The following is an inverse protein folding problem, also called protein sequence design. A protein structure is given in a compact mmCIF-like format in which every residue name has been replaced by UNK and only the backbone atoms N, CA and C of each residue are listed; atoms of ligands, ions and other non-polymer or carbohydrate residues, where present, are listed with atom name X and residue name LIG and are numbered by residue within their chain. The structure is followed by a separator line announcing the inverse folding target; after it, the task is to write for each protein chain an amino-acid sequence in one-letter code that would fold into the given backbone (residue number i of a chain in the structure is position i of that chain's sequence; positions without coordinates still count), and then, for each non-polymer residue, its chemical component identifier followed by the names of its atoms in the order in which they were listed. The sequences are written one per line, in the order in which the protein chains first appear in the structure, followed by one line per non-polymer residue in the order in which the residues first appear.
data_IF_088435071756
#
_entry.id   IF_088435071756
#
_cell.length_a   1.000
_cell.length_b   1.000
_cell.length_c   1.000
_cell.angle_alpha   90.00
_cell.angle_beta   90.00
_cell.angle_gamma   90.00
#
_symmetry.space_group_name_H-M   'P 1'
#
loop_
_entity.id
_entity.type
_entity.pdbx_description
1 polymer ?
#
# COMPACT_ATOMS: atom_id res chain seq x y z
N UNK A 1 18.26 -2.29 -11.76
CA UNK A 1 16.95 -2.77 -10.84
C UNK A 1 16.07 -2.70 -11.38
N UNK A 2 15.16 -3.14 -12.08
CA UNK A 2 13.74 -2.92 -12.37
C UNK A 2 12.59 -2.73 -11.33
N UNK A 3 12.33 -1.68 -10.84
CA UNK A 3 11.73 -1.60 -9.23
C UNK A 3 10.63 -1.83 -10.40
N UNK A 4 9.81 -3.00 -9.79
CA UNK A 4 8.14 -3.29 -10.60
C UNK A 4 7.21 -2.69 -9.38
N UNK A 5 7.55 -1.55 -9.42
CA UNK A 5 6.12 -0.82 -8.49
C UNK A 5 5.01 -1.20 -9.18
N UNK A 6 3.91 -1.57 -8.32
CA UNK A 6 2.63 -1.67 -9.22
C UNK A 6 1.93 -0.16 -9.83
N UNK A 7 1.49 -0.79 -11.24
CA UNK A 7 0.74 0.66 -11.57
C UNK A 7 -0.18 1.04 -10.82
N UNK A 8 -0.60 2.23 -10.37
CA UNK A 8 -1.91 2.66 -10.40
C UNK A 8 -2.95 1.86 -10.54
N UNK A 9 -3.80 2.15 -9.64
CA UNK A 9 -5.55 1.23 -9.98
C UNK A 9 -6.60 2.22 -9.96
N UNK A 10 -7.96 2.01 -10.91
CA UNK A 10 -8.60 3.06 -10.77
C UNK A 10 -9.58 2.32 -10.02
N UNK A 11 -10.25 3.23 -9.10
CA UNK A 11 -11.17 3.17 -7.85
C UNK A 11 -12.50 3.38 -8.14
N UNK A 12 -13.40 3.11 -8.72
CA UNK A 12 -15.17 3.56 -8.89
C UNK A 12 -15.32 4.30 -7.71
N UNK A 13 -15.47 5.60 -7.40
CA UNK A 13 -16.49 6.00 -6.55
C UNK A 13 -18.26 5.81 -6.31
N UNK A 14 -18.96 6.31 -5.13
CA UNK A 14 -20.38 6.18 -4.95
C UNK A 14 -21.05 7.18 -6.39
N UNK A 15 -20.45 7.87 -6.28
CA UNK A 15 -20.84 8.90 -7.58
C UNK A 15 -20.84 8.44 -8.88
N UNK A 16 -20.34 7.84 -9.14
CA UNK A 16 -19.82 7.03 -10.32
C UNK A 16 -18.48 7.64 -11.23
N UNK A 17 -17.93 8.76 -10.18
CA UNK A 17 -16.49 9.11 -10.71
C UNK A 17 -15.33 8.22 -10.45
N UNK A 18 -14.25 7.98 -11.12
CA UNK A 18 -13.12 7.37 -11.33
C UNK A 18 -11.81 8.33 -10.64
N UNK A 19 -11.01 7.47 -9.97
CA UNK A 19 -10.01 8.43 -9.46
C UNK A 19 -8.51 7.07 -9.19
N UNK A 20 -7.57 7.46 -9.47
CA UNK A 20 -6.53 6.51 -9.52
C UNK A 20 -5.80 6.76 -8.25
N UNK A 21 -6.06 5.22 -7.74
CA UNK A 21 -4.70 5.06 -7.02
C UNK A 21 -3.69 4.58 -6.79
N UNK A 22 -2.51 5.13 -6.20
CA UNK A 22 -1.13 4.85 -6.46
C UNK A 22 -0.35 4.37 -4.98
N UNK A 23 -0.37 2.95 -4.79
CA UNK A 23 0.70 2.28 -3.71
C UNK A 23 2.36 2.45 -3.72
N UNK A 24 2.86 2.93 -4.80
CA UNK A 24 3.72 2.44 -4.94
C UNK A 24 5.03 3.45 -4.01
N UNK A 25 4.59 4.26 -3.18
CA UNK A 25 5.33 4.42 -2.48
C UNK A 25 4.49 5.12 -0.69
N UNK A 26 5.70 4.58 0.09
CA UNK A 26 6.08 4.34 1.26
C UNK A 26 5.39 6.00 2.17
N UNK A 27 5.11 5.98 3.21
CA UNK A 27 5.04 7.36 3.78
C UNK A 27 5.91 7.99 4.34
N UNK A 28 6.38 9.19 4.66
CA UNK A 28 7.98 9.58 5.35
C UNK A 28 8.49 8.86 6.48
N UNK A 29 8.00 7.99 6.92
CA UNK A 29 8.29 7.35 8.00
C UNK A 29 8.44 5.96 7.44
N UNK A 30 8.18 5.53 6.56
CA UNK A 30 7.99 4.02 6.30
C UNK A 30 6.91 3.30 6.75
N UNK A 31 6.19 4.28 6.56
CA UNK A 31 4.18 3.64 7.11
C UNK A 31 3.71 3.52 6.07
N UNK A 32 2.33 2.73 6.31
CA UNK A 32 1.61 3.03 5.08
C UNK A 32 1.01 4.49 4.70
N UNK A 33 1.08 4.37 3.20
CA UNK A 33 0.95 5.77 2.60
C UNK A 33 0.16 5.49 1.00
N UNK A 34 -0.50 6.00 0.66
CA UNK A 34 -1.10 6.52 -0.64
C UNK A 34 -1.66 7.63 -1.27
N UNK A 35 -1.49 7.57 -2.62
CA UNK A 35 -2.11 8.65 -3.45
C UNK A 35 -3.04 8.46 -4.06
N UNK A 36 -3.79 9.40 -3.96
CA UNK A 36 -5.03 9.79 -5.19
C UNK A 36 -4.98 10.80 -5.90
N UNK A 37 -5.08 10.00 -7.26
CA UNK A 37 -5.28 11.54 -8.46
C UNK A 37 -6.62 11.09 -9.09
N UNK A 38 -7.38 12.38 -8.69
CA UNK A 38 -8.77 12.92 -9.57
C UNK A 38 -8.55 13.38 -10.70
N UNK A 39 -9.31 13.30 -11.35
CA UNK A 39 -9.81 13.99 -12.82
C UNK A 39 -9.96 15.58 -12.35
N UNK A 40 -8.97 16.46 -13.55
CA UNK A 40 -9.19 17.58 -12.93
C UNK A 40 -8.65 18.13 -11.88
N UNK A 41 -8.32 17.55 -10.94
CA UNK A 41 -7.81 18.46 -9.67
C UNK A 41 -6.28 18.76 -10.00
N UNK A 42 -6.16 20.07 -9.68
CA UNK A 42 -4.88 20.36 -9.90
C UNK A 42 -3.31 19.91 -8.58
N UNK A 43 -4.14 19.13 -7.69
CA UNK A 43 -3.10 18.10 -6.67
C UNK A 43 -3.61 17.16 -6.44
N UNK A 44 -2.65 16.21 -6.12
CA UNK A 44 -2.65 14.84 -5.64
C UNK A 44 -3.22 14.69 -3.98
N UNK A 45 -3.86 13.84 -3.63
CA UNK A 45 -4.38 13.88 -2.43
C UNK A 45 -3.48 12.85 -1.71
N UNK A 46 -3.05 12.87 -0.42
CA UNK A 46 -1.99 11.78 -0.16
C UNK A 46 -2.52 11.46 1.08
N UNK A 47 -3.03 10.16 1.15
CA UNK A 47 -3.24 9.22 2.79
C UNK A 47 -2.12 8.67 3.66
N UNK A 48 -2.00 8.86 4.67
CA UNK A 48 -1.06 8.13 5.63
C UNK A 48 -1.38 7.56 6.95
N UNK A 49 -1.41 7.15 7.63
CA UNK A 49 -1.53 6.35 8.72
C UNK A 49 -0.03 6.11 9.54
N UNK A 50 0.09 6.34 10.86
CA UNK A 50 0.69 6.44 11.55
C UNK A 50 0.88 5.26 12.45
N UNK A 51 1.96 4.18 12.33
CA UNK A 51 2.05 3.13 13.14
C UNK A 51 1.09 2.44 13.39
N UNK A 52 0.40 2.45 14.37
CA UNK A 52 -0.65 1.31 15.15
C UNK A 52 -1.97 1.55 14.08
N UNK A 53 -2.05 2.78 13.28
CA UNK A 53 -3.37 3.03 12.21
C UNK A 53 -2.83 1.87 11.16
N UNK A 54 -1.53 1.67 10.58
CA UNK A 54 -1.82 0.60 9.46
C UNK A 54 -1.83 -0.83 9.92
N UNK A 55 -1.58 -1.17 10.63
CA UNK A 55 -1.86 -2.23 11.52
C UNK A 55 -3.19 -2.70 11.73
N UNK A 56 -4.12 -1.61 11.84
CA UNK A 56 -5.77 -1.25 12.15
C UNK A 56 -6.58 -1.42 11.14
N UNK A 57 -5.50 -0.79 9.87
CA UNK A 57 -6.61 -0.89 8.36
C UNK A 57 -5.82 -1.42 7.93
N UNK A 58 -5.06 -2.23 8.20
CA UNK A 58 -4.61 -3.71 7.07
C UNK A 58 -5.83 -5.01 8.05
N UNK A 59 -6.21 -4.77 9.14
CA UNK A 59 -6.78 -5.90 9.50
C UNK A 59 -8.51 -5.37 9.48
N UNK A 60 -8.67 -4.05 9.31
CA UNK A 60 -10.03 -3.40 8.55
C UNK A 60 -10.35 -4.37 7.04
N UNK A 61 -9.15 -4.45 6.29
CA UNK A 61 -8.80 -5.29 4.60
C UNK A 61 -9.57 -6.26 5.17
N UNK A 62 -8.92 -7.05 5.63
CA UNK A 62 -8.78 -8.54 5.76
C UNK A 62 -10.17 -8.84 6.52
N UNK A 63 -11.02 -8.21 7.22
CA UNK A 63 -12.21 -8.23 7.76
C UNK A 63 -13.27 -8.07 6.81
N UNK A 64 -12.95 -6.86 5.88
CA UNK A 64 -13.84 -6.95 4.37
C UNK A 64 -13.85 -7.57 3.49
N UNK A 65 -12.68 -8.29 3.70
CA UNK A 65 -12.61 -9.08 2.55
C UNK A 65 -13.19 -10.52 2.57
N UNK A 66 -13.29 -11.38 4.09
CA UNK A 66 -14.21 -11.89 4.71
C UNK A 66 -15.51 -11.61 4.90
N UNK A 67 -16.06 -11.12 5.32
CA UNK A 67 -17.14 -10.13 5.47
C UNK A 67 -18.04 -10.45 4.57
N UNK A 68 -17.28 -9.25 3.37
CA UNK A 68 -18.00 -8.47 1.93
C UNK A 68 -18.20 -9.93 0.47
N UNK A 69 -17.63 -10.88 0.70
CA UNK A 69 -17.01 -12.07 -0.28
C UNK A 69 -17.55 -13.50 -0.39
N UNK A 70 -17.97 -14.11 -0.84
CA UNK A 70 -18.17 -15.57 -0.92
C UNK A 70 -16.55 -16.38 -0.33
N UNK A 71 -16.62 -17.04 0.29
CA UNK A 71 -15.85 -17.78 0.98
C UNK A 71 -14.39 -18.28 -0.32
N UNK A 72 -14.86 -18.57 -1.18
CA UNK A 72 -13.92 -19.08 -2.27
C UNK A 72 -13.37 -17.91 -3.12
N UNK A 73 -14.07 -16.64 -3.04
CA UNK A 73 -13.63 -15.48 -3.83
C UNK A 73 -12.60 -14.77 -2.34
N UNK A 74 -12.47 -14.92 -1.49
CA UNK A 74 -12.02 -14.21 -0.19
C UNK A 74 -10.66 -15.53 0.18
N UNK A 75 -10.20 -16.19 -0.33
CA UNK A 75 -9.15 -17.28 -0.23
C UNK A 75 -8.39 -16.86 -2.02
N UNK A 76 -9.46 -16.51 -2.71
CA UNK A 76 -8.37 -16.42 -4.00
C UNK A 76 -7.75 -14.93 -4.16
N UNK A 77 -8.78 -13.98 -3.30
CA UNK A 77 -7.65 -12.58 -2.67
C UNK A 77 -6.72 -12.67 -1.71
N UNK A 78 -6.88 -13.92 -0.85
CA UNK A 78 -5.52 -14.26 0.04
C UNK A 78 -4.27 -14.35 -1.07
N UNK A 79 -4.79 -15.80 -1.98
CA UNK A 79 -3.51 -16.06 -2.90
C UNK A 79 -3.22 -15.18 -4.23
N UNK A 80 -3.99 -14.10 -3.90
CA UNK A 80 -3.35 -12.83 -5.14
C UNK A 80 -2.19 -11.87 -4.30
N UNK A 81 -2.49 -11.70 -3.12
CA UNK A 81 -1.96 -11.15 -1.80
C UNK A 81 -0.37 -11.82 -2.03
N UNK A 82 -0.40 -13.03 -1.91
CA UNK A 82 0.57 -13.77 -1.83
C UNK A 82 1.55 -13.66 -3.47
N UNK A 83 1.08 -14.01 -4.14
CA UNK A 83 1.30 -13.96 -4.99
C UNK A 83 1.95 -12.46 -5.62
N UNK A 84 1.40 -11.26 -5.48
CA UNK A 84 1.86 -9.88 -5.11
C UNK A 84 3.24 -9.82 -4.66
N UNK A 85 3.06 -10.03 -3.55
CA UNK A 85 3.95 -9.99 -1.96
C UNK A 85 5.05 -10.28 -2.89
N UNK A 86 4.85 -12.02 -3.21
CA UNK A 86 6.52 -13.12 -3.43
C UNK A 86 6.47 -12.03 -5.15
N UNK A 87 6.42 -11.59 -5.64
CA UNK A 87 6.73 -10.77 -7.03
C UNK A 87 7.46 -9.65 -6.73
N UNK A 88 7.12 -8.55 -5.83
CA UNK A 88 7.21 -7.46 -5.45
C UNK A 88 8.73 -7.58 -4.55
N UNK A 89 8.84 -8.69 -3.64
CA UNK A 89 10.06 -9.06 -3.04
C UNK A 89 10.89 -10.29 -3.12
N UNK A 90 10.77 -10.48 -4.04
CA UNK A 90 11.68 -11.97 -4.63
C UNK A 90 13.22 -11.25 -4.33
N UNK A 91 14.00 -11.54 -3.91
CA UNK A 91 15.72 -10.93 -3.41
C UNK A 91 15.29 -9.76 -2.63
N UNK A 92 14.59 -9.86 -1.70
CA UNK A 92 14.44 -9.04 -0.70
C UNK A 92 14.50 -9.59 0.75
N UNK A 93 15.37 -9.68 1.68
CA UNK A 93 15.47 -9.69 2.97
C UNK A 93 14.10 -9.06 3.88
N UNK A 94 13.74 -9.91 4.87
CA UNK A 94 12.65 -9.33 5.90
C UNK A 94 13.66 -8.58 6.78
N UNK A 95 12.74 -7.29 6.54
CA UNK A 95 13.81 -6.44 7.47
C UNK A 95 13.55 -6.60 8.90
N UNK A 96 14.19 -6.68 10.27
CA UNK A 96 14.48 -6.77 11.93
C UNK A 96 13.64 -5.14 12.04
N UNK A 97 11.94 -5.52 11.35
CA UNK A 97 11.23 -4.96 12.51
C UNK A 97 10.87 -3.31 11.74
N UNK A 98 9.75 -2.90 11.66
CA UNK A 98 8.65 -1.48 12.17
C UNK A 98 8.69 -1.77 13.16
N UNK A 99 9.12 -0.29 13.96
CA UNK A 99 9.62 -0.44 15.58
C UNK A 99 8.81 -0.60 16.17
N UNK A 100 7.30 -1.24 15.54
CA UNK A 100 6.17 -2.16 16.63
C UNK A 100 6.09 -3.40 15.94
N UNK A 101 6.31 -4.79 16.57
CA UNK A 101 5.87 -5.68 16.03
C UNK A 101 4.07 -5.62 15.62
N UNK A 102 3.56 -6.07 15.07
CA UNK A 102 2.33 -7.10 14.53
C UNK A 102 1.83 -7.28 15.78
N UNK A 103 2.76 -8.33 16.59
CA UNK A 103 2.57 -8.89 17.93
C UNK A 103 1.53 -8.36 18.85
N UNK A 104 1.86 -7.10 19.34
CA UNK A 104 1.18 -6.52 19.92
C UNK A 104 -0.64 -6.16 19.21
N UNK A 105 -0.02 -5.76 18.29
CA UNK A 105 -1.94 -5.35 17.54
C UNK A 105 -2.49 -6.77 17.21
N UNK A 106 -1.69 -7.70 16.86
CA UNK A 106 -2.42 -9.45 16.58
C UNK A 106 -2.68 -10.02 17.73
N UNK A 107 -2.40 -9.27 18.94
CA UNK A 107 -2.69 -10.49 20.15
C UNK A 107 -4.34 -9.57 20.31
N UNK A 108 -4.39 -8.26 20.01
CA UNK A 108 -5.48 -7.17 20.37
C UNK A 108 -6.30 -7.05 19.46
N UNK A 109 -5.96 -7.83 18.12
CA UNK A 109 -6.58 -8.31 16.76
C UNK A 109 -8.25 -8.85 16.79
N UNK A 110 -7.82 -9.98 17.49
CA UNK A 110 -9.22 -11.36 18.19
C UNK A 110 -10.05 -9.98 19.08
N UNK A 111 -10.07 -8.93 19.70
CA UNK A 111 -10.85 -8.28 20.64
C UNK A 111 -11.39 -7.22 19.56
N UNK A 112 -10.23 -6.41 18.58
CA UNK A 112 -10.76 -5.49 17.41
C UNK A 112 -11.91 -6.03 16.67
N UNK A 113 -11.57 -7.51 15.90
CA UNK A 113 -12.21 -8.34 15.44
C UNK A 113 -13.64 -9.07 15.78
N UNK A 114 -13.69 -9.15 17.02
CA UNK A 114 -14.88 -9.84 17.80
C UNK A 114 -15.74 -8.58 18.35
N UNK A 115 -15.25 -7.22 18.96
CA UNK A 115 -16.50 -6.31 19.32
C UNK A 115 -16.76 -5.23 18.26
N UNK A 116 -15.84 -5.46 16.59
CA UNK A 116 -16.49 -4.80 15.74
C UNK A 116 -17.95 -5.16 15.53
N UNK A 117 -18.41 -4.41 15.33
CA UNK A 117 -19.32 -4.89 14.44
C UNK A 117 -19.28 -4.08 13.11
N UNK A 118 -19.80 -4.94 12.14
CA UNK A 118 -19.01 -5.04 10.54
C UNK A 118 -20.01 -3.86 10.17
N UNK A 119 -19.57 -2.74 9.97
CA UNK A 119 -19.77 -1.35 9.56
C UNK A 119 -19.14 0.08 10.71
N UNK A 120 -18.80 -0.05 11.55
CA UNK A 120 -18.49 0.82 12.68
C UNK A 120 -17.27 1.82 11.83
N UNK A 121 -17.19 3.06 11.75
CA UNK A 121 -15.90 4.10 11.25
C UNK A 121 -14.93 3.88 12.76
N UNK A 122 -13.36 3.54 12.31
CA UNK A 122 -12.10 3.45 13.65
C UNK A 122 -11.87 4.80 12.91
N UNK A 123 -11.32 5.79 13.55
CA UNK A 123 -10.04 6.88 14.02
C UNK A 123 -8.73 6.62 14.07
N UNK A 124 -8.09 7.00 13.37
CA UNK A 124 -6.61 6.73 13.06
C UNK A 124 -6.01 7.66 13.39
N UNK A 125 -4.94 8.05 14.25
CA UNK A 125 -3.85 9.13 14.35
C UNK A 125 -2.95 9.12 13.18
N UNK A 126 -2.84 9.75 12.35
CA UNK A 126 -2.12 10.07 10.92
C UNK A 126 -0.88 10.47 10.73
N UNK A 127 -0.42 11.40 12.17
CA UNK A 127 0.56 12.09 12.21
C UNK A 127 1.14 12.29 13.55
N UNK A 128 2.46 12.11 13.97
CA UNK A 128 3.05 11.98 15.26
C UNK A 128 2.47 13.04 16.25
N UNK A 129 2.37 14.61 16.01
CA UNK A 129 1.13 15.78 16.26
C UNK A 129 -0.06 15.40 16.89
N UNK A 130 -0.94 14.37 16.32
CA UNK A 130 -2.64 13.94 16.17
C UNK A 130 -3.05 15.01 15.50
N UNK A 131 -2.64 15.99 15.03
CA UNK A 131 -3.69 17.17 13.93
C UNK A 131 -4.21 16.37 12.95
N UNK A 132 -3.81 15.32 12.08
CA UNK A 132 -4.14 14.70 11.05
C UNK A 132 -4.18 13.60 11.64
N UNK A 133 -5.65 13.02 11.03
CA UNK A 133 -6.51 11.73 11.21
C UNK A 133 -7.43 10.88 9.83
N UNK A 134 -7.05 9.77 9.99
CA UNK A 134 -7.28 9.21 8.79
C UNK A 134 -8.89 7.83 9.53
N UNK A 135 -9.74 8.14 9.01
CA UNK A 135 -11.11 7.48 9.12
C UNK A 135 -11.03 6.49 8.31
N UNK A 136 -11.74 5.15 8.96
CA UNK A 136 -11.71 4.38 8.04
C UNK A 136 -13.01 3.31 8.30
N UNK A 137 -13.83 3.53 7.13
CA UNK A 137 -15.48 3.13 7.09
C UNK A 137 -15.61 1.97 5.92
N UNK A 138 -16.36 0.82 6.82
CA UNK A 138 -16.46 -0.37 6.07
C UNK A 138 -18.07 -0.23 5.21
N UNK A 139 -18.12 0.29 4.57
CA UNK A 139 -19.24 0.75 3.42
C UNK A 139 -19.90 -0.90 2.63
N UNK A 140 -21.33 -0.38 2.00
CA UNK A 140 -21.65 -1.58 1.09
C UNK A 140 -20.69 -2.12 0.34
N UNK A 141 -20.11 -0.79 -0.50
CA UNK A 141 -19.25 -0.72 -1.98
C UNK A 141 -17.67 -1.12 -1.33
N UNK A 142 -17.26 -1.82 -0.46
CA UNK A 142 -15.86 -1.71 0.47
C UNK A 142 -15.28 -0.79 1.70
N UNK A 143 -14.29 -0.19 1.45
CA UNK A 143 -13.62 0.82 2.69
C UNK A 143 -13.53 2.76 2.37
N UNK A 144 -13.85 3.03 2.56
CA UNK A 144 -14.37 4.42 2.64
C UNK A 144 -13.13 4.96 3.53
N UNK A 145 -12.13 5.88 3.49
CA UNK A 145 -11.24 6.29 4.32
C UNK A 145 -11.20 7.88 3.60
N UNK A 146 -11.22 8.68 5.12
CA UNK A 146 -11.43 10.12 5.48
C UNK A 146 -10.42 10.47 6.26
N UNK A 147 -9.28 11.32 5.05
CA UNK A 147 -8.52 12.11 5.96
C UNK A 147 -8.86 13.04 6.20
N UNK A 148 -8.80 13.34 7.56
CA UNK A 148 -9.08 14.59 8.29
C UNK A 148 -8.14 15.32 9.18
N UNK A 149 -7.95 16.59 8.57
CA UNK A 149 -6.60 17.68 8.91
C UNK A 149 -7.25 18.60 9.56
N UNK A 150 -7.08 19.04 10.90
CA UNK A 150 -7.65 20.33 11.95
C UNK A 150 -6.47 20.69 11.63
N UNK A 151 -6.54 21.99 11.33
CA UNK A 151 -5.43 22.83 11.39
C UNK A 151 -6.46 24.63 12.25
N UNK A 152 -5.11 25.39 13.06
CA UNK A 152 -5.44 26.36 13.42
C UNK A 152 -6.99 27.61 12.19
N UNK A 153 -6.56 27.35 11.13
CA UNK A 153 -7.04 28.24 9.97
C UNK A 153 -8.50 27.42 9.30
N UNK A 154 -8.38 26.06 9.53
CA UNK A 154 -9.37 25.16 8.54
C UNK A 154 -9.46 23.86 8.85
N UNK A 155 -10.48 23.07 8.89
CA UNK A 155 -10.60 22.21 8.79
C UNK A 155 -10.74 20.77 7.63
N UNK A 156 -9.75 20.55 6.82
CA UNK A 156 -9.59 19.77 5.35
C UNK A 156 -10.32 18.07 5.68
N UNK A 157 -11.01 18.24 4.96
CA UNK A 157 -11.80 16.57 4.91
C UNK A 157 -11.36 15.85 3.28
N UNK A 158 -11.02 14.97 2.99
CA UNK A 158 -10.50 13.99 1.59
C UNK A 158 -11.10 12.85 1.91
N UNK A 159 -11.82 12.34 1.10
CA UNK A 159 -12.63 10.52 1.27
C UNK A 159 -12.32 9.71 -0.55
N UNK A 160 -12.18 8.95 -0.03
CA UNK A 160 -11.70 7.73 -1.05
C UNK A 160 -12.44 6.45 -0.91
N UNK A 161 -13.08 5.88 -1.79
CA UNK A 161 -13.66 4.59 -1.12
C UNK A 161 -12.96 3.64 -2.31
N UNK A 162 -11.99 2.85 -1.97
CA UNK A 162 -11.95 1.73 -2.50
C UNK A 162 -12.88 0.33 -2.53
N UNK A 163 -13.32 -0.19 -3.91
CA UNK A 163 -14.02 -1.02 -3.49
C UNK A 163 -13.40 -2.68 -3.08
N UNK A 164 -14.14 -3.31 -2.76
CA UNK A 164 -14.12 -4.70 -2.15
C UNK A 164 -13.20 -5.67 -3.25
N UNK A 165 -13.02 -5.64 -4.52
CA UNK A 165 -12.96 -6.28 -5.20
C UNK A 165 -10.69 -5.96 -5.69
N UNK A 166 -11.00 -4.83 -5.16
CA UNK A 166 -9.48 -3.94 -4.78
C UNK A 166 -8.56 -3.90 -3.78
N UNK A 167 -9.45 -4.14 -2.87
CA UNK A 167 -8.76 -4.11 -1.26
C UNK A 167 -7.43 -5.09 -1.31
N UNK A 168 -7.52 -6.08 -1.95
CA UNK A 168 -6.49 -7.30 -1.69
C UNK A 168 -5.13 -6.01 -2.36
N UNK A 169 -5.29 -5.44 -2.98
CA UNK A 169 -3.93 -4.39 -3.99
C UNK A 169 -3.41 -3.64 -2.36
N UNK A 170 -4.42 -2.99 -1.71
CA UNK A 170 -4.04 -2.50 -0.36
C UNK A 170 -3.31 -3.40 0.68
N UNK A 171 -3.65 -4.73 1.25
CA UNK A 171 -3.44 -5.41 1.90
C UNK A 171 -1.74 -6.13 1.18
N UNK A 172 -1.41 -6.14 -0.11
CA UNK A 172 -0.51 -6.76 -0.50
C UNK A 172 0.54 -5.52 -0.90
N UNK A 173 0.17 -4.28 -1.08
CA UNK A 173 0.94 -3.27 -0.78
C UNK A 173 1.90 -2.88 0.65
N UNK A 174 1.14 -3.59 1.46
CA UNK A 174 1.26 -2.86 3.19
C UNK A 174 1.94 -3.72 3.04
N UNK A 175 2.17 -5.01 2.68
CA UNK A 175 3.08 -6.68 3.62
C UNK A 175 4.25 -6.42 2.54
N UNK A 176 3.82 -6.28 1.03
CA UNK A 176 5.34 -5.67 0.63
C UNK A 176 6.36 -4.49 1.05
N UNK A 177 5.57 -3.35 1.47
CA UNK A 177 5.96 -2.16 2.52
C UNK A 177 7.07 -2.46 3.43
N UNK A 178 6.85 -3.85 4.35
CA UNK A 178 7.64 -4.22 5.04
C UNK A 178 9.23 -4.87 5.16
N UNK A 179 9.25 -5.26 3.94
CA UNK A 179 10.03 -6.49 3.06
C UNK A 179 10.95 -5.32 1.97
N UNK A 180 10.86 -3.80 1.94
CA UNK A 180 11.79 -3.04 1.00
C UNK A 180 13.06 -2.86 2.00
N UNK A 181 14.59 -2.70 1.41
CA UNK A 181 15.35 -2.89 2.27
C UNK A 181 15.89 -0.99 2.90
N UNK A 182 16.37 -0.83 3.33
CA UNK A 182 15.99 0.86 3.99
C UNK A 182 16.85 1.24 2.69
N UNK A 183 18.19 0.84 2.27
CA UNK A 183 18.78 1.97 1.37
C UNK A 183 18.53 2.03 0.14
N UNK A 184 16.88 1.71 -0.44
CA UNK A 184 16.30 1.98 -1.65
C UNK A 184 15.34 3.47 -1.32
N UNK A 185 15.26 3.53 -0.16
CA UNK A 185 14.27 4.64 0.18
C UNK A 185 14.72 5.82 0.21
N UNK A 186 16.02 6.02 0.40
CA UNK A 186 16.54 7.32 0.62
C UNK A 186 17.05 7.68 -1.08
N UNK A 187 17.70 6.86 -2.09
CA UNK A 187 17.93 6.82 -2.68
C UNK A 187 17.30 7.40 -4.12
N UNK A 188 16.13 8.03 -4.37
CA UNK A 188 14.96 8.33 -5.05
C UNK A 188 15.10 10.30 -4.88
N UNK A 189 16.07 10.44 -4.32
CA UNK A 189 16.23 12.51 -3.87
C UNK A 189 17.46 12.80 -4.32
N UNK A 190 18.33 12.01 -5.40
CA UNK A 190 19.85 13.13 -6.01
C UNK A 190 19.81 12.52 -7.29
N UNK A 191 19.87 12.99 -7.88
CA UNK A 191 19.61 12.85 -9.50
C UNK A 191 18.73 12.41 -10.46
N UNK A 192 18.20 13.57 -11.18
CA UNK A 192 18.71 14.24 -12.30
C UNK A 192 18.94 13.62 -13.80
N UNK A 193 17.97 13.99 -14.48
CA UNK A 193 17.84 13.75 -16.10
C UNK A 193 19.53 13.13 -16.24
N UNK A 194 19.11 11.80 -17.24
CA UNK A 194 19.67 11.36 -18.22
C UNK A 194 19.38 10.15 -18.40
N UNK A 195 18.83 9.94 -19.99
CA UNK A 195 18.06 8.96 -20.72
C UNK A 195 19.31 7.71 -20.63
N UNK A 196 18.84 6.44 -20.62
CA UNK A 196 18.99 5.58 -21.50
C UNK A 196 19.84 5.52 -22.42
N UNK A 197 21.29 5.29 -22.59
CA UNK A 197 21.79 4.68 -23.71
C UNK A 197 20.98 3.35 -24.42
N UNK A 198 20.94 2.95 -25.02
CA UNK A 198 19.98 1.71 -25.83
C UNK A 198 21.64 0.82 -26.16
N UNK A 199 21.79 -0.14 -25.50
CA UNK A 199 22.10 -1.33 -26.38
C UNK A 199 22.51 -2.40 -26.06
N UNK A 200 21.73 -3.39 -26.91
CA UNK A 200 21.66 -4.70 -26.87
C UNK A 200 21.78 -5.03 -27.96
N UNK A 201 23.02 -5.90 -28.10
CA UNK A 201 22.96 -6.37 -29.75
C UNK A 201 24.09 -7.27 -29.11
N UNK A 202 23.79 -9.00 -28.57
CA UNK A 202 23.76 -10.49 -30.02
C UNK A 202 25.06 -10.16 -30.40
N UNK A 203 25.22 -11.69 -30.08
CA UNK A 203 26.72 -12.58 -30.60
C UNK A 203 26.72 -13.82 -30.25
N UNK A 204 26.30 -14.83 -30.50
CA UNK A 204 26.82 -16.27 -30.55
C UNK A 204 28.05 -16.05 -31.11
N UNK A 205 29.37 -16.83 -30.61
CA UNK A 205 30.68 -17.75 -31.20
C UNK A 205 31.47 -18.32 -30.37
N UNK A 206 31.17 -19.65 -30.19
CA UNK A 206 32.90 -20.13 -29.95
C UNK A 206 33.71 -20.25 -31.36
N UNK A 207 34.58 -20.30 -31.51
CA UNK A 207 35.51 -21.56 -30.87
C UNK A 207 36.98 -21.32 -30.42
N UNK A 208 37.46 -21.95 -29.99
CA UNK A 208 38.96 -23.04 -29.68
C UNK A 208 40.51 -21.42 -29.83
N UNK A 209 41.47 -22.12 -29.37
CA UNK A 209 42.31 -22.66 -29.18
C UNK A 209 43.54 -22.73 -27.71
N UNK A 210 43.84 -24.10 -28.16
CA UNK A 210 45.18 -24.51 -27.62
C UNK A 210 46.14 -23.88 -26.21
N UNK A 211 46.56 -24.42 -25.61
CA UNK A 211 47.47 -24.19 -25.08
C UNK A 211 48.64 -25.55 -24.56
N UNK A 212 48.89 -25.71 -25.08
CA UNK A 212 50.18 -26.83 -24.89
C UNK A 212 50.88 -26.75 -23.99
N UNK A 213 51.27 -27.37 -22.57
CA UNK A 213 52.51 -27.51 -21.58
C UNK A 213 52.27 -28.69 -20.92
#
# INVERSE_FOLDING_TARGET
MVTTDPPPFVAVQEDGSAVEVDLSRPGAYGDFAFTVHRAGARRAEHFYAYHTGEAAIFCAVLATLAARQPAATALADIERIRCEVTARTQGLDVMTRAENTFDDVLANLEVLVRDRKTGDACKHTANAAGSDTLVVTPTPIGLTLVLRRETEEETFERAVTVQTGDLWRFAAAMVAQLLVPRGQLVATFHHGIRACPRELRSGRRGPGLLNLS
#
